data_IF_035907004630
#
_entry.id   IF_035907004630
#
_cell.length_a   1.000
_cell.length_b   1.000
_cell.length_c   1.000
_cell.angle_alpha   90.00
_cell.angle_beta   90.00
_cell.angle_gamma   90.00
#
_symmetry.space_group_name_H-M   'P 1'
#
loop_
_entity.id
_entity.type
_entity.pdbx_description
1 polymer ?
#
# COMPACT_ATOMS: atom_id res chain seq x y z
N UNK A 1 -18.32 -12.71 -1.13
CA UNK A 1 -19.55 -13.07 -0.48
C UNK A 1 -20.72 -12.39 -0.47
N UNK A 2 -21.77 -12.43 -0.79
CA UNK A 2 -23.00 -11.36 -0.82
C UNK A 2 -23.99 -11.56 0.03
N UNK A 3 -25.02 -10.49 0.36
CA UNK A 3 -26.07 -10.34 0.86
C UNK A 3 -26.91 -10.01 0.60
N UNK A 4 -27.84 -9.32 1.54
CA UNK A 4 -28.85 -8.47 1.20
C UNK A 4 -28.72 -6.54 0.87
N UNK A 5 -27.54 -6.69 1.79
CA UNK A 5 -26.86 -5.42 2.20
C UNK A 5 -25.55 -5.05 1.88
N UNK A 6 -24.74 -6.32 1.48
CA UNK A 6 -23.34 -5.89 0.80
C UNK A 6 -22.98 -6.57 0.31
N UNK A 7 -21.73 -6.69 -1.02
CA UNK A 7 -20.60 -7.66 -1.59
C UNK A 7 -19.62 -7.42 -0.49
N UNK A 8 -18.80 -8.41 -0.97
CA UNK A 8 -17.37 -8.76 -0.31
C UNK A 8 -16.50 -9.22 -1.31
N UNK A 9 -15.66 -8.89 -2.02
CA UNK A 9 -14.92 -8.94 -3.46
C UNK A 9 -13.45 -9.32 -2.66
N UNK A 10 -13.01 -10.29 -3.57
CA UNK A 10 -11.83 -10.77 -3.26
C UNK A 10 -10.81 -11.25 -4.00
N UNK A 11 -9.36 -10.55 -4.34
CA UNK A 11 -8.70 -10.65 -5.23
C UNK A 11 -7.15 -11.10 -5.23
N UNK A 12 -6.84 -12.22 -4.72
CA UNK A 12 -5.87 -12.78 -4.66
C UNK A 12 -4.46 -12.35 -4.85
N UNK A 13 -4.47 -12.03 -6.24
CA UNK A 13 -3.40 -12.31 -7.26
C UNK A 13 -2.58 -11.10 -7.08
N UNK A 14 -1.64 -11.04 -6.39
CA UNK A 14 -0.31 -10.61 -5.80
C UNK A 14 1.06 -11.48 -5.71
N UNK A 15 2.53 -10.66 -5.53
CA UNK A 15 3.30 -11.80 -4.85
C UNK A 15 3.16 -11.86 -3.60
N UNK A 16 3.44 -12.63 -2.51
CA UNK A 16 2.81 -12.90 -1.38
C UNK A 16 1.54 -12.80 -1.09
N UNK A 17 0.45 -12.52 -2.40
CA UNK A 17 -0.79 -12.51 -1.83
C UNK A 17 -1.43 -11.56 -1.25
N UNK A 18 -2.60 -10.96 -1.70
CA UNK A 18 -3.36 -9.55 -1.27
C UNK A 18 -4.53 -10.28 -0.36
N UNK A 19 -4.52 -10.28 1.13
CA UNK A 19 -5.30 -10.39 1.64
C UNK A 19 -6.28 -9.30 1.75
N UNK A 20 -6.62 -8.38 0.67
CA UNK A 20 -7.14 -7.29 0.90
C UNK A 20 -8.96 -7.67 -0.02
N UNK A 21 -9.50 -6.76 0.71
CA UNK A 21 -10.95 -7.28 -0.06
C UNK A 21 -11.97 -5.56 -0.30
N UNK A 22 -12.42 -6.18 -1.65
CA UNK A 22 -13.64 -4.70 -1.54
C UNK A 22 -14.99 -5.08 -1.38
N UNK A 23 -14.98 -3.61 -0.52
CA UNK A 23 -16.77 -3.94 0.31
C UNK A 23 -17.41 -3.05 -0.82
N UNK A 24 -19.19 -3.63 -1.20
CA UNK A 24 -19.63 -3.00 -1.92
C UNK A 24 -21.09 -2.85 -0.84
N UNK A 25 -21.37 -1.64 -0.85
CA UNK A 25 -22.85 -1.13 -0.07
C UNK A 25 -24.03 -1.62 -1.31
N UNK A 26 -24.64 -2.49 -1.18
CA UNK A 26 -26.21 -2.87 -2.16
C UNK A 26 -27.21 -1.86 -1.64
N UNK A 27 -27.07 -1.23 -0.54
CA UNK A 27 -28.42 -0.43 -0.02
C UNK A 27 -28.28 0.96 -0.78
N UNK A 28 -29.35 1.59 -0.20
CA UNK A 28 -29.24 3.13 -0.69
C UNK A 28 -28.62 3.89 0.37
N UNK A 29 -28.62 3.66 1.73
CA UNK A 29 -28.63 3.83 3.02
C UNK A 29 -26.77 3.51 3.07
N UNK A 30 -25.75 4.69 4.22
CA UNK A 30 -24.61 4.22 4.32
C UNK A 30 -24.86 3.24 5.06
N UNK A 31 -23.40 2.52 4.52
CA UNK A 31 -22.92 1.33 5.68
C UNK A 31 -22.05 1.86 6.62
N UNK A 32 -21.39 1.74 7.53
CA UNK A 32 -20.17 1.70 8.35
C UNK A 32 -19.78 0.45 8.66
N UNK A 33 -18.21 0.62 8.17
CA UNK A 33 -17.30 -0.53 8.72
C UNK A 33 -17.05 0.34 9.64
N UNK A 34 -16.75 -1.33 10.46
CA UNK A 34 -16.00 -1.12 11.89
C UNK A 34 -14.50 -1.52 11.79
N UNK A 35 -14.00 -0.75 11.49
CA UNK A 35 -12.39 -1.39 11.35
C UNK A 35 -12.08 -1.80 12.79
N UNK A 36 -11.66 -1.00 13.57
CA UNK A 36 -11.90 -1.88 15.19
C UNK A 36 -12.07 -3.11 15.58
N UNK A 37 -13.02 -3.76 14.79
CA UNK A 37 -13.98 -4.67 15.33
C UNK A 37 -13.70 -5.51 14.05
N UNK A 38 -13.03 -4.79 13.34
CA UNK A 38 -12.74 -6.18 11.84
C UNK A 38 -11.16 -6.62 12.08
N UNK A 39 -11.00 -7.92 12.18
CA UNK A 39 -9.66 -8.34 11.98
C UNK A 39 -9.56 -9.33 10.36
N UNK A 40 -8.18 -8.99 10.50
CA UNK A 40 -7.36 -10.21 9.26
C UNK A 40 -6.90 -11.31 9.88
N UNK A 41 -7.16 -12.74 9.57
CA UNK A 41 -7.16 -13.91 10.74
C UNK A 41 -6.30 -14.79 9.95
N UNK A 42 -4.77 -15.16 10.07
CA UNK A 42 -4.18 -16.28 9.35
C UNK A 42 -3.39 -17.36 10.00
N UNK A 43 -3.95 -18.51 9.72
CA UNK A 43 -4.11 -20.01 10.89
C UNK A 43 -4.31 -19.49 12.18
N UNK A 44 -5.68 -19.10 12.73
CA UNK A 44 -5.92 -18.72 13.52
C UNK A 44 -5.58 -17.68 14.24
N UNK A 45 -4.55 -16.78 14.11
CA UNK A 45 -4.30 -15.28 14.89
C UNK A 45 -4.74 -14.63 14.41
N UNK A 46 -5.20 -13.57 14.97
CA UNK A 46 -6.09 -12.00 14.95
C UNK A 46 -5.42 -11.07 14.32
N UNK A 47 -5.30 -10.23 13.45
CA UNK A 47 -4.33 -9.12 13.43
C UNK A 47 -5.82 -8.13 12.74
N UNK A 48 -5.68 -6.88 13.45
CA UNK A 48 -6.20 -5.98 13.95
C UNK A 48 -6.65 -5.32 12.43
N UNK A 49 -7.58 -4.62 11.68
CA UNK A 49 -7.50 -4.00 10.91
C UNK A 49 -7.48 -2.50 10.78
N UNK A 50 -8.05 -1.74 12.55
CA UNK A 50 -7.48 -0.80 13.27
C UNK A 50 -6.29 -1.03 13.72
N UNK A 51 -5.55 0.42 13.41
CA UNK A 51 -4.03 -0.04 14.13
C UNK A 51 -3.91 1.78 14.96
N UNK A 52 -4.80 2.73 14.79
CA UNK A 52 -4.23 3.69 15.08
C UNK A 52 -3.50 5.01 14.81
N UNK A 53 -3.40 4.76 13.64
CA UNK A 53 -1.68 5.22 12.61
C UNK A 53 -2.40 6.65 12.53
N UNK A 54 -1.09 7.51 12.80
CA UNK A 54 -0.82 8.79 12.75
C UNK A 54 -0.36 9.58 11.19
N UNK A 55 -0.62 9.87 10.72
CA UNK A 55 0.03 9.71 8.83
C UNK A 55 0.48 11.33 9.00
N UNK A 56 2.24 11.51 8.79
CA UNK A 56 2.33 13.18 8.95
C UNK A 56 2.71 13.37 7.94
N UNK A 57 2.65 14.44 7.11
CA UNK A 57 3.01 14.74 5.51
C UNK A 57 3.77 15.99 5.86
N UNK A 58 5.03 16.01 5.85
CA UNK A 58 5.55 17.50 5.67
C UNK A 58 5.60 17.93 4.61
N UNK A 59 5.52 19.04 4.14
CA UNK A 59 6.36 20.03 2.82
C UNK A 59 6.81 21.26 3.66
N UNK A 60 8.20 20.65 3.47
CA UNK A 60 9.16 21.93 4.20
C UNK A 60 10.02 22.80 2.66
N UNK A 61 9.86 24.39 2.67
CA UNK A 61 10.80 24.75 1.82
C UNK A 61 11.67 25.81 2.40
N UNK A 62 13.05 25.46 2.35
CA UNK A 62 14.05 26.60 2.68
C UNK A 62 14.47 27.16 1.42
N UNK A 63 14.71 28.81 1.71
CA UNK A 63 15.76 29.67 0.66
C UNK A 63 16.26 30.26 1.80
N UNK A 64 17.89 29.78 1.15
CA UNK A 64 18.90 30.70 1.82
C UNK A 64 19.51 31.39 1.06
N UNK A 65 19.76 32.66 1.22
CA UNK A 65 20.08 33.58 0.05
C UNK A 65 21.25 34.05 1.42
N UNK A 66 22.81 34.24 0.55
CA UNK A 66 24.11 34.60 1.32
C UNK A 66 25.06 35.54 0.44
N UNK A 67 24.80 37.18 0.60
CA UNK A 67 25.42 37.52 -0.01
C UNK A 67 26.53 38.68 0.64
N UNK A 68 27.61 38.23 0.01
CA UNK A 68 28.93 38.55 0.50
C UNK A 68 29.13 40.40 -0.35
N UNK A 69 29.37 40.92 0.44
CA UNK A 69 30.19 41.96 -0.29
C UNK A 69 31.66 42.02 0.22
N UNK A 70 32.70 42.16 -0.08
CA UNK A 70 33.64 42.13 0.38
C UNK A 70 34.91 43.09 -1.08
N UNK A 71 35.39 43.76 -0.56
CA UNK A 71 36.58 44.58 -0.43
C UNK A 71 37.86 43.86 -0.27
N UNK A 72 38.31 42.94 -1.18
CA UNK A 72 39.80 42.86 -1.01
C UNK A 72 40.23 41.39 -0.11
N UNK A 73 39.81 40.18 -0.93
CA UNK A 73 40.94 39.13 -0.53
C UNK A 73 39.89 37.81 -0.94
N UNK A 74 40.58 36.96 -1.58
CA UNK A 74 39.49 35.73 -2.19
C UNK A 74 39.15 34.68 -0.66
N UNK A 75 38.26 34.41 -0.99
CA UNK A 75 37.48 33.39 -0.05
C UNK A 75 36.23 33.10 -0.96
N UNK A 76 36.43 31.12 -1.30
CA UNK A 76 35.57 30.38 -1.69
C UNK A 76 34.55 30.10 -0.86
N UNK A 77 32.99 30.52 -1.02
CA UNK A 77 32.24 29.50 0.15
C UNK A 77 31.32 28.71 -1.13
N UNK A 78 31.34 27.67 -0.86
CA UNK A 78 30.26 26.48 -1.05
C UNK A 78 29.56 26.80 -0.88
N UNK A 79 28.00 27.42 -1.40
CA UNK A 79 26.46 27.04 -0.83
C UNK A 79 26.52 25.58 -1.10
N UNK A 80 26.06 24.41 -0.03
CA UNK A 80 25.09 23.39 -0.55
C UNK A 80 23.49 23.19 -0.56
N UNK A 81 22.90 23.74 -1.77
CA UNK A 81 21.20 23.50 -1.79
C UNK A 81 20.85 22.23 -1.45
N UNK A 82 20.19 22.00 -0.31
CA UNK A 82 19.89 20.84 0.13
C UNK A 82 18.31 20.99 -0.41
N UNK A 83 17.50 20.32 -1.37
CA UNK A 83 16.23 20.22 -1.82
C UNK A 83 15.70 18.83 -1.46
N UNK A 84 15.84 18.94 -0.30
CA UNK A 84 14.92 17.31 0.15
C UNK A 84 13.68 17.24 -0.24
N UNK A 85 13.11 17.17 -1.75
CA UNK A 85 12.04 16.86 -1.66
C UNK A 85 11.57 15.19 -1.25
N UNK A 86 11.35 14.69 0.11
CA UNK A 86 10.96 13.76 0.19
C UNK A 86 9.73 13.46 -0.24
N UNK A 87 9.31 12.84 -1.39
CA UNK A 87 8.28 12.49 -1.79
C UNK A 87 7.92 10.97 -1.05
N UNK A 88 7.27 10.88 -0.22
CA UNK A 88 6.80 9.44 0.04
C UNK A 88 5.64 9.47 -0.89
N UNK A 89 5.70 8.62 -1.67
CA UNK A 89 4.91 7.99 -2.64
C UNK A 89 3.80 7.56 -1.49
N UNK A 90 2.52 7.86 -1.07
CA UNK A 90 1.62 7.49 -0.92
C UNK A 90 0.70 6.58 -1.92
N UNK A 91 0.95 5.16 -1.56
CA UNK A 91 0.13 4.85 -2.93
C UNK A 91 -1.23 5.51 -3.15
N UNK A 92 -1.77 5.43 -4.03
CA UNK A 92 -3.37 7.06 -4.65
C UNK A 92 -3.96 6.07 -4.15
N UNK A 93 -4.39 4.49 -3.70
CA UNK A 93 -5.19 3.56 -3.53
C UNK A 93 -5.87 3.25 -2.14
N UNK A 94 -4.97 3.95 -1.05
CA UNK A 94 -5.41 4.31 0.29
C UNK A 94 -5.44 5.34 1.04
N UNK A 95 -6.21 6.23 0.79
CA UNK A 95 -6.55 7.50 0.73
C UNK A 95 -7.81 7.73 2.20
N UNK A 96 -7.80 7.17 2.95
CA UNK A 96 -8.71 7.46 4.05
C UNK A 96 -9.16 9.00 4.47
N UNK A 97 -10.46 9.53 3.87
CA UNK A 97 -10.89 11.02 4.14
C UNK A 97 -10.82 10.94 5.74
N UNK A 98 -9.73 11.42 6.45
CA UNK A 98 -10.53 11.64 7.95
C UNK A 98 -10.39 12.91 8.54
N UNK A 99 -10.65 12.87 10.03
CA UNK A 99 -10.57 14.62 10.04
C UNK A 99 -9.04 15.17 10.21
N UNK A 100 -8.97 16.58 9.45
CA UNK A 100 -7.62 17.43 9.76
C UNK A 100 -7.66 17.78 10.55
N UNK A 101 -6.23 17.64 11.55
CA UNK A 101 -5.74 18.83 12.26
C UNK A 101 -4.70 19.24 11.33
N UNK A 102 -5.37 20.80 11.16
CA UNK A 102 -3.89 21.52 10.74
C UNK A 102 -3.01 22.08 11.72
N UNK A 103 -1.49 22.07 11.95
CA UNK A 103 -0.64 22.73 12.43
C UNK A 103 0.40 23.37 11.73
N UNK A 104 0.35 24.94 12.00
CA UNK A 104 1.47 25.15 11.10
C UNK A 104 2.28 25.81 11.96
N UNK A 105 3.16 25.55 12.16
CA UNK A 105 5.02 26.37 13.20
C UNK A 105 5.52 27.19 11.26
N UNK A 106 5.75 28.65 11.61
CA UNK A 106 6.50 28.91 11.41
C UNK A 106 7.64 29.57 12.10
N UNK A 107 8.77 29.38 11.90
CA UNK A 107 9.95 29.76 12.91
C UNK A 107 10.80 30.36 11.49
N UNK A 108 11.29 31.84 12.25
CA UNK A 108 11.87 32.80 11.49
C UNK A 108 12.96 33.25 12.50
N UNK A 109 14.54 32.84 11.91
CA UNK A 109 15.74 33.35 12.99
C UNK A 109 16.53 34.27 11.52
N UNK A 110 16.46 35.31 12.11
CA UNK A 110 17.33 36.14 11.74
C UNK A 110 18.75 36.62 12.79
N UNK A 111 19.95 36.55 12.04
CA UNK A 111 21.11 36.77 12.76
C UNK A 111 21.65 37.60 12.41
N UNK A 112 22.25 38.68 12.93
CA UNK A 112 23.02 39.96 12.67
C UNK A 112 24.18 40.03 12.82
N UNK A 113 25.34 39.66 12.57
CA UNK A 113 26.95 39.59 13.05
C UNK A 113 27.24 41.30 12.40
N UNK A 114 27.50 42.11 13.08
CA UNK A 114 28.07 43.31 12.58
C UNK A 114 29.14 43.23 13.16
N UNK A 115 30.24 42.78 12.05
CA UNK A 115 31.84 43.07 11.80
C UNK A 115 32.11 43.75 10.98
N UNK A 116 32.58 44.96 10.83
CA UNK A 116 33.16 45.54 9.05
C UNK A 116 33.23 44.95 7.80
N UNK A 117 31.83 44.85 7.46
CA UNK A 117 31.78 44.31 6.48
C UNK A 117 30.47 43.39 6.25
N UNK A 118 29.44 44.09 5.88
CA UNK A 118 27.55 44.03 5.41
C UNK A 118 27.70 42.57 4.73
N UNK A 119 27.57 41.87 6.06
CA UNK A 119 26.61 40.49 5.24
C UNK A 119 25.47 40.03 5.84
N UNK A 120 24.30 39.94 5.17
CA UNK A 120 23.15 39.89 5.00
C UNK A 120 22.83 38.31 5.01
N UNK A 121 22.60 37.37 5.94
CA UNK A 121 21.77 36.59 5.44
C UNK A 121 20.19 36.37 5.65
N UNK A 122 19.70 35.78 5.19
CA UNK A 122 18.05 35.60 5.16
C UNK A 122 17.70 33.91 5.38
N UNK A 123 17.64 33.35 5.87
CA UNK A 123 16.79 32.29 5.96
C UNK A 123 15.34 32.22 6.29
N UNK A 124 14.85 31.96 5.62
CA UNK A 124 13.25 31.37 5.44
C UNK A 124 12.86 30.20 5.22
N UNK A 125 12.58 29.44 6.88
CA UNK A 125 12.15 27.86 6.83
C UNK A 125 10.71 28.06 6.84
N UNK A 126 9.76 27.51 5.83
CA UNK A 126 8.49 27.09 6.23
C UNK A 126 7.96 25.70 6.01
N UNK A 127 7.55 25.00 7.52
CA UNK A 127 7.14 23.67 7.42
C UNK A 127 5.69 23.71 7.55
N UNK A 128 4.84 23.16 6.93
CA UNK A 128 3.38 22.81 6.87
C UNK A 128 3.59 20.89 7.18
N UNK A 129 3.52 20.56 8.32
CA UNK A 129 2.94 19.44 8.46
C UNK A 129 1.23 19.29 9.03
N UNK A 130 0.77 18.05 7.78
CA UNK A 130 -0.77 17.88 7.96
C UNK A 130 -0.92 15.96 8.78
N UNK A 131 -1.12 16.69 10.14
CA UNK A 131 -1.39 14.99 10.66
C UNK A 131 -2.54 14.62 10.44
N UNK A 132 -2.79 12.98 9.67
CA UNK A 132 -4.11 12.32 9.44
C UNK A 132 -4.13 11.08 10.37
N UNK A 133 -5.03 10.98 11.10
CA UNK A 133 -5.38 9.91 11.84
C UNK A 133 -6.41 9.02 11.50
N UNK A 134 -5.70 7.66 11.53
CA UNK A 134 -6.43 6.55 10.98
C UNK A 134 -8.02 6.71 11.62
N UNK A 135 -9.09 6.43 10.89
CA UNK A 135 -10.57 6.25 11.17
C UNK A 135 -10.90 4.58 11.76
N UNK A 136 -11.36 4.39 13.18
CA UNK A 136 -11.90 3.08 13.21
C UNK A 136 -13.01 2.86 12.60
N UNK A 137 -13.98 3.53 12.09
CA UNK A 137 -15.17 3.99 11.77
C UNK A 137 -14.86 3.97 10.08
N UNK A 138 -15.17 3.47 9.20
CA UNK A 138 -15.48 4.17 7.91
C UNK A 138 -16.57 3.63 7.21
N UNK A 139 -17.16 5.20 6.80
CA UNK A 139 -18.44 5.56 5.88
C UNK A 139 -18.23 4.77 4.38
N UNK A 140 -19.00 3.72 3.91
CA UNK A 140 -18.93 3.46 2.75
C UNK A 140 -20.91 4.31 2.41
N UNK A 141 -20.99 4.97 0.87
CA UNK A 141 -22.27 5.44 1.08
C UNK A 141 -23.08 4.66 -0.01
N UNK A 142 -24.30 4.62 0.03
CA UNK A 142 -25.10 3.83 -0.95
C UNK A 142 -24.70 3.38 -2.19
N UNK A 143 -24.77 2.22 -2.83
CA UNK A 143 -24.38 1.65 -4.05
C UNK A 143 -22.81 2.14 -4.51
N UNK A 144 -21.89 2.47 -3.61
CA UNK A 144 -20.82 2.66 -3.62
C UNK A 144 -19.67 1.55 -2.92
N UNK A 145 -18.65 1.96 -3.39
CA UNK A 145 -17.55 0.61 -2.71
C UNK A 145 -16.49 1.04 -2.33
N UNK A 146 -15.91 0.01 -1.75
CA UNK A 146 -14.38 0.91 -0.77
C UNK A 146 -13.08 -0.75 -0.86
N UNK A 147 -12.13 -0.58 -1.32
CA UNK A 147 -11.00 -1.37 -1.37
C UNK A 147 -10.05 -0.90 0.16
N UNK A 148 -9.90 -2.29 0.51
CA UNK A 148 -9.10 -2.52 1.94
C UNK A 148 -7.62 -3.32 1.80
N UNK A 149 -6.62 -3.06 1.54
CA UNK A 149 -5.45 -3.72 1.33
C UNK A 149 -4.12 -3.44 2.24
N UNK A 150 -4.91 -4.18 3.19
CA UNK A 150 -3.54 -3.81 4.69
C UNK A 150 -2.48 -4.82 4.69
N UNK A 151 -3.45 -6.30 4.37
CA UNK A 151 -2.41 -7.47 4.82
C UNK A 151 -2.42 -8.06 3.60
N UNK A 152 -1.08 -8.84 3.08
CA UNK A 152 -0.56 -9.76 2.68
C UNK A 152 -0.99 -11.03 3.04
N UNK A 153 -1.24 -11.97 2.44
CA UNK A 153 -1.30 -13.79 2.82
C UNK A 153 -1.06 -14.12 3.45
N UNK A 154 0.71 -13.98 2.62
CA UNK A 154 1.79 -15.20 3.56
C UNK A 154 2.94 -14.03 2.83
N UNK A 155 4.05 -13.88 3.81
CA UNK A 155 5.12 -13.01 3.86
C UNK A 155 6.47 -13.97 3.41
N UNK A 156 6.26 -15.21 3.40
CA UNK A 156 7.44 -16.20 3.09
C UNK A 156 6.81 -17.26 2.33
N UNK A 157 7.42 -17.61 2.02
CA UNK A 157 7.38 -18.93 0.84
C UNK A 157 7.29 -20.39 1.74
N UNK A 158 6.11 -20.92 1.23
CA UNK A 158 6.03 -22.39 2.13
C UNK A 158 6.79 -23.19 1.64
N UNK A 159 7.31 -23.94 1.96
CA UNK A 159 8.59 -24.54 1.28
C UNK A 159 7.67 -26.48 1.91
N UNK A 160 7.99 -27.25 0.92
CA UNK A 160 7.58 -28.66 0.86
C UNK A 160 8.42 -29.36 0.45
N UNK A 161 9.04 -30.43 1.12
CA UNK A 161 9.96 -31.44 0.33
C UNK A 161 9.98 -31.94 -0.99
N UNK A 162 8.16 -32.05 -1.30
CA UNK A 162 8.07 -32.46 -2.51
C UNK A 162 7.98 -31.47 -3.51
N UNK A 163 8.31 -30.13 -3.72
CA UNK A 163 8.48 -29.15 -4.14
C UNK A 163 9.54 -28.47 -4.61
N UNK A 164 10.31 -28.42 -5.90
CA UNK A 164 11.49 -27.80 -6.39
C UNK A 164 11.01 -26.57 -6.06
N UNK A 165 12.22 -26.28 -5.28
CA UNK A 165 12.25 -24.22 -4.33
C UNK A 165 12.80 -23.83 -6.02
N UNK A 166 13.37 -24.10 -6.66
CA UNK A 166 13.77 -23.70 -7.93
C UNK A 166 13.39 -24.21 -9.48
N UNK A 167 12.35 -24.73 -9.87
CA UNK A 167 12.31 -25.30 -10.92
C UNK A 167 13.05 -24.90 -12.30
N UNK A 168 13.61 -26.07 -12.92
CA UNK A 168 14.44 -25.34 -14.01
C UNK A 168 13.63 -24.94 -15.36
N UNK A 169 14.14 -24.38 -16.10
CA UNK A 169 13.64 -24.05 -17.70
C UNK A 169 13.56 -24.90 -18.48
N UNK A 170 14.53 -26.18 -18.26
CA UNK A 170 14.15 -27.52 -19.03
C UNK A 170 13.14 -28.12 -18.37
N UNK A 171 12.38 -27.84 -17.13
CA UNK A 171 11.38 -28.71 -16.88
C UNK A 171 10.40 -28.54 -17.49
N UNK A 172 9.89 -29.81 -18.30
CA UNK A 172 8.78 -29.98 -18.63
C UNK A 172 7.10 -30.29 -17.84
N UNK A 173 7.25 -30.85 -16.71
CA UNK A 173 6.03 -31.26 -15.80
C UNK A 173 6.52 -30.04 -14.62
N UNK A 174 5.01 -29.67 -14.34
CA UNK A 174 5.01 -28.59 -13.43
C UNK A 174 4.63 -29.64 -12.12
N UNK A 175 5.94 -29.32 -11.22
CA UNK A 175 5.83 -30.13 -9.70
C UNK A 175 4.56 -29.62 -9.19
N UNK A 176 3.53 -30.18 -8.31
CA UNK A 176 2.69 -29.94 -7.09
C UNK A 176 2.25 -30.40 -6.19
N UNK A 177 2.14 -29.73 -5.15
CA UNK A 177 1.11 -30.93 -3.96
C UNK A 177 -0.05 -30.29 -3.92
N UNK A 178 -1.42 -30.70 -3.60
CA UNK A 178 -2.72 -30.77 -3.17
C UNK A 178 -2.49 -30.70 -1.75
N UNK A 179 -3.40 -30.03 -1.18
CA UNK A 179 -3.86 -29.91 0.71
C UNK A 179 -5.75 -29.70 0.29
N UNK A 180 -6.19 -30.23 1.76
CA UNK A 180 -7.69 -30.17 2.08
C UNK A 180 -7.15 -29.06 3.05
N UNK A 181 -8.63 -28.98 3.44
CA UNK A 181 -8.45 -27.33 4.51
C UNK A 181 -7.96 -28.29 5.89
N UNK A 182 -8.11 -29.57 6.29
CA UNK A 182 -7.38 -30.25 7.59
C UNK A 182 -5.65 -30.04 7.41
N UNK A 183 -5.21 -29.89 5.86
CA UNK A 183 -3.78 -30.43 5.91
C UNK A 183 -3.29 -29.05 4.96
N UNK A 184 -3.98 -27.92 5.25
CA UNK A 184 -3.28 -26.72 4.86
C UNK A 184 -2.06 -26.52 5.45
N UNK A 185 -0.90 -26.07 4.62
CA UNK A 185 -0.23 -24.97 5.43
C UNK A 185 -0.86 -23.87 5.72
N UNK A 186 -1.60 -23.39 5.06
CA UNK A 186 -1.97 -22.15 5.18
C UNK A 186 -3.33 -21.91 5.13
N UNK A 187 -4.32 -21.18 6.37
CA UNK A 187 -5.32 -20.82 6.50
C UNK A 187 -5.73 -19.57 6.63
N UNK A 188 -6.09 -18.25 5.73
CA UNK A 188 -6.56 -17.40 5.91
C UNK A 188 -7.85 -16.74 5.83
N UNK A 189 -8.35 -15.61 6.14
CA UNK A 189 -9.68 -15.27 6.11
C UNK A 189 -10.08 -13.46 6.27
N UNK A 190 -10.87 -13.50 6.88
CA UNK A 190 -11.39 -11.93 7.54
C UNK A 190 -12.82 -11.81 8.18
N UNK A 191 -12.70 -11.55 9.30
CA UNK A 191 -14.19 -10.78 10.02
C UNK A 191 -14.52 -9.69 9.80
N UNK A 192 -15.56 -9.06 9.25
CA UNK A 192 -16.06 -8.05 8.65
C UNK A 192 -17.08 -7.94 9.51
N UNK A 193 -16.77 -6.55 10.57
CA UNK A 193 -18.27 -6.20 11.54
C UNK A 193 -18.53 -4.46 10.40
N UNK A 194 -19.97 -4.74 10.55
CA UNK A 194 -20.52 -3.33 9.94
C UNK A 194 -21.60 -2.83 10.33
N UNK A 195 -22.17 -1.73 10.55
CA UNK A 195 -23.31 -1.26 10.64
C UNK A 195 -24.20 -0.84 9.71
N UNK A 196 -25.52 -1.20 9.45
CA UNK A 196 -26.24 -0.38 8.89
C UNK A 196 -27.66 -0.70 9.76
N UNK A 197 -28.14 0.59 8.95
CA UNK A 197 -29.65 0.93 10.40
C UNK A 197 -29.61 1.21 11.33
N UNK A 198 -28.56 1.54 12.13
CA UNK A 198 -28.04 1.27 13.35
C UNK A 198 -27.74 -0.42 14.00
N UNK A 199 -27.96 -1.70 13.15
CA UNK A 199 -27.77 -2.65 13.78
C UNK A 199 -25.91 -3.18 13.04
N UNK A 200 -25.81 -3.91 13.95
CA UNK A 200 -23.93 -4.57 13.91
C UNK A 200 -23.92 -6.00 13.07
N UNK A 201 -23.80 -6.06 12.11
CA UNK A 201 -23.64 -7.26 11.32
C UNK A 201 -22.60 -8.09 10.85
N UNK A 202 -22.05 -9.23 11.23
CA UNK A 202 -20.27 -9.63 10.79
C UNK A 202 -20.66 -10.53 9.85
N UNK A 203 -19.43 -10.83 8.79
CA UNK A 203 -18.93 -11.31 8.12
C UNK A 203 -18.22 -12.59 8.19
N UNK A 204 -17.82 -13.39 8.35
CA UNK A 204 -16.48 -14.35 8.43
C UNK A 204 -16.56 -14.93 7.00
N UNK A 205 -15.15 -14.87 6.35
CA UNK A 205 -14.61 -15.68 5.34
C UNK A 205 -13.82 -16.28 5.59
N UNK A 206 -13.70 -17.53 4.98
CA UNK A 206 -12.26 -18.15 5.52
C UNK A 206 -11.63 -18.79 4.19
N UNK A 207 -10.52 -18.84 4.12
CA UNK A 207 -10.02 -19.73 2.80
C UNK A 207 -8.26 -20.32 3.33
N UNK A 208 -8.30 -21.44 2.69
CA UNK A 208 -6.85 -22.40 2.90
C UNK A 208 -6.21 -22.50 1.22
N UNK A 209 -5.22 -23.18 1.21
CA UNK A 209 -3.77 -23.33 0.23
C UNK A 209 -4.74 -24.89 -0.22
N UNK A 210 -5.64 -24.89 -1.24
CA UNK A 210 -5.76 -26.46 -2.04
C UNK A 210 -4.77 -26.63 -2.87
N UNK A 211 -3.90 -25.79 -3.49
CA UNK A 211 -2.71 -26.49 -4.25
C UNK A 211 -1.24 -25.53 -3.88
N UNK A 212 -0.08 -26.17 -4.19
CA UNK A 212 0.94 -25.52 -4.66
C UNK A 212 1.33 -26.18 -5.63
N UNK A 213 1.80 -24.97 -6.60
CA UNK A 213 2.43 -25.69 -7.77
C UNK A 213 3.98 -24.66 -8.24
N UNK A 214 4.79 -25.29 -8.70
CA UNK A 214 6.14 -24.81 -8.85
C UNK A 214 6.40 -24.65 -10.56
N UNK A 215 6.33 -22.99 -11.27
CA UNK A 215 6.89 -23.08 -12.21
C UNK A 215 7.75 -22.24 -12.65
N UNK A 216 8.41 -22.46 -14.38
CA UNK A 216 9.51 -22.21 -14.43
C UNK A 216 9.11 -20.62 -14.63
N UNK A 217 10.01 -18.94 -14.59
CA UNK A 217 9.70 -18.39 -14.48
C UNK A 217 8.89 -17.86 -16.49
N UNK A 218 9.77 -18.85 -16.99
CA UNK A 218 8.90 -18.38 -19.07
C UNK A 218 7.87 -19.27 -19.29
N UNK A 219 7.48 -20.22 -18.16
CA UNK A 219 6.10 -20.35 -18.21
C UNK A 219 5.24 -19.87 -17.95
N UNK A 220 5.64 -19.04 -16.58
CA UNK A 220 4.53 -18.80 -16.41
C UNK A 220 4.19 -17.03 -16.54
N UNK A 221 5.08 -16.54 -17.20
CA UNK A 221 5.53 -14.67 -17.54
C UNK A 221 5.70 -14.88 -18.54
N UNK A 222 4.26 -13.86 -19.87
CA UNK A 222 4.61 -13.90 -21.13
C UNK A 222 4.70 -12.22 -21.08
N UNK A 223 5.52 -11.90 -22.49
CA UNK A 223 5.34 -10.40 -22.54
C UNK A 223 4.56 -10.25 -23.92
N UNK A 224 3.70 -9.19 -23.86
CA UNK A 224 2.73 -9.22 -25.41
C UNK A 224 3.07 -7.71 -25.54
N UNK A 225 3.01 -7.03 -27.11
CA UNK A 225 3.43 -5.57 -27.44
C UNK A 225 1.81 -5.15 -27.25
N UNK A 226 1.99 -3.98 -26.32
CA UNK A 226 0.34 -3.30 -26.39
C UNK A 226 0.10 -3.16 -27.79
N UNK A 227 -1.29 -2.76 -27.66
CA UNK A 227 -1.98 -2.37 -28.74
C UNK A 227 -3.33 -1.42 -27.93
N UNK A 228 -2.92 -0.18 -29.22
CA UNK A 228 -4.02 0.59 -28.84
C UNK A 228 -5.02 0.85 -30.14
N UNK A 229 -6.25 0.49 -30.31
CA UNK A 229 -6.32 1.48 -31.58
C UNK A 229 -6.61 0.57 -32.43
N UNK A 230 -5.91 -0.32 -32.59
CA UNK A 230 -5.00 -1.24 -33.76
C UNK A 230 -3.56 -0.87 -34.20
N UNK A 231 -3.15 0.23 -33.61
CA UNK A 231 -1.90 0.61 -33.51
C UNK A 231 -0.80 -0.07 -32.29
N UNK A 232 -0.20 -1.13 -33.27
CA UNK A 232 1.42 -1.81 -32.06
C UNK A 232 2.30 -0.75 -31.33
N UNK A 233 1.94 -0.64 -30.18
CA UNK A 233 3.07 -0.09 -29.14
C UNK A 233 4.27 -0.15 -29.25
N UNK A 234 5.82 0.41 -28.61
CA UNK A 234 7.46 -0.16 -28.87
C UNK A 234 7.37 -1.01 -27.59
N UNK A 235 6.49 -0.86 -26.70
CA UNK A 235 6.62 -1.07 -25.42
C UNK A 235 5.76 -2.16 -25.06
N UNK A 236 6.98 -3.86 -25.08
CA UNK A 236 6.40 -5.49 -23.81
C UNK A 236 5.29 -5.09 -22.68
N UNK A 237 4.42 -5.20 -22.71
CA UNK A 237 3.98 -5.33 -21.33
C UNK A 237 4.06 -7.11 -20.59
N UNK A 238 4.40 -6.89 -19.68
CA UNK A 238 4.20 -8.39 -19.19
C UNK A 238 2.57 -8.57 -18.32
N UNK A 239 2.19 -10.29 -18.52
CA UNK A 239 1.90 -10.38 -18.06
C UNK A 239 1.72 -11.98 -17.83
N UNK A 240 0.76 -12.21 -16.89
CA UNK A 240 0.91 -13.89 -16.26
C UNK A 240 -0.09 -14.38 -16.95
N UNK A 241 0.31 -16.06 -17.12
CA UNK A 241 -0.66 -16.71 -18.33
C UNK A 241 -1.67 -17.31 -16.87
N UNK A 242 -1.11 -17.67 -16.08
CA UNK A 242 -2.05 -18.50 -14.70
C UNK A 242 -2.58 -16.86 -13.84
N UNK A 243 -3.08 -15.89 -14.22
CA UNK A 243 -3.47 -14.79 -13.53
C UNK A 243 -5.09 -15.28 -12.69
N UNK A 244 -5.65 -15.89 -11.69
CA UNK A 244 -6.60 -15.83 -11.30
C UNK A 244 -6.80 -14.95 -10.03
N UNK A 245 -8.01 -14.54 -9.45
CA UNK A 245 -8.47 -14.12 -8.43
C UNK A 245 -8.27 -14.93 -7.07
N UNK A 246 -8.83 -16.16 -7.53
CA UNK A 246 -8.59 -17.35 -6.49
C UNK A 246 -7.15 -17.87 -6.26
N UNK A 247 -6.08 -17.49 -6.34
CA UNK A 247 -4.69 -17.49 -6.44
C UNK A 247 -3.41 -16.59 -6.30
N UNK A 248 -2.42 -16.78 -5.81
CA UNK A 248 -1.47 -15.91 -5.36
C UNK A 248 -0.22 -16.01 -6.43
N UNK A 249 0.98 -15.84 -5.51
CA UNK A 249 1.81 -16.26 -6.77
C UNK A 249 3.49 -15.77 -5.52
N UNK A 250 4.73 -16.69 -5.62
CA UNK A 250 5.66 -16.18 -5.28
C UNK A 250 6.73 -15.83 -5.95
N UNK A 251 7.67 -14.96 -6.50
CA UNK A 251 8.62 -15.18 -7.62
C UNK A 251 10.17 -15.12 -6.63
N UNK A 252 10.93 -16.45 -7.43
CA UNK A 252 12.01 -16.26 -6.32
C UNK A 252 13.03 -15.31 -6.97
N UNK A 253 13.86 -14.91 -6.92
CA UNK A 253 15.75 -14.03 -7.10
C UNK A 253 16.46 -15.19 -7.02
#
# INVERSE_FOLDING_TARGET
>A
YEDSNCKIIYGFWSNGGDAGFTFYNKTDDDIYLLLDKSNFIENGVAYDYYKNREYATSKGSSVSSTSFKQSGASLSASGTTQNTTTNTKSDPLNTYPSQYSSGASSSSSASINASRGSASSKSFSSEQSLIVKEDSVVRIPGKTQKTFSEYSINKSVIRNCDLILRPSNSQKEVIYSNYEESNSPLTFGNLIRYRVNGEINSVRNEFYISRISNYPQESFVKYKKDEFCGESNLYYTKYYIFLSPSSFYYSYR
#
